data_IF_686429833232
#
_entry.id   IF_686429833232
#
_cell.length_a   1.000
_cell.length_b   1.000
_cell.length_c   1.000
_cell.angle_alpha   90.00
_cell.angle_beta   90.00
_cell.angle_gamma   90.00
#
_symmetry.space_group_name_H-M   'P 1'
#
loop_
_entity.id
_entity.type
_entity.pdbx_description
1 polymer ?
#
# COMPACT_ATOMS: atom_id res chain seq x y z
N UNK A 1 23.59 -19.31 21.79
CA UNK A 1 22.94 -19.05 20.84
C UNK A 1 21.40 -19.16 21.76
N UNK A 2 20.31 -18.14 21.90
CA UNK A 2 19.52 -19.05 22.44
C UNK A 2 18.52 -18.53 21.30
N UNK A 3 17.98 -19.94 21.05
CA UNK A 3 16.38 -20.16 19.90
C UNK A 3 15.49 -20.16 20.94
N UNK A 4 15.06 -18.80 20.98
CA UNK A 4 13.33 -19.55 21.19
C UNK A 4 12.77 -18.58 20.46
N UNK A 5 12.14 -18.97 19.19
CA UNK A 5 11.30 -18.11 18.02
C UNK A 5 9.92 -18.07 18.37
N UNK A 6 10.00 -18.15 19.61
CA UNK A 6 8.51 -18.12 20.04
C UNK A 6 8.00 -17.27 21.63
N UNK A 7 8.96 -15.93 21.92
CA UNK A 7 8.79 -14.85 22.85
C UNK A 7 9.59 -13.97 22.76
N UNK A 8 10.03 -13.53 21.37
CA UNK A 8 9.72 -12.21 20.89
C UNK A 8 8.19 -11.95 21.02
N UNK A 9 7.75 -10.78 22.03
CA UNK A 9 6.87 -10.30 22.00
C UNK A 9 6.62 -9.20 22.02
N UNK A 10 8.01 -8.24 22.61
CA UNK A 10 8.14 -6.78 22.36
C UNK A 10 9.79 -6.91 22.06
N UNK A 11 9.84 -5.78 21.02
CA UNK A 11 11.52 -5.99 20.92
C UNK A 11 12.06 -3.88 21.39
N UNK A 12 12.78 -3.71 22.23
CA UNK A 12 13.69 -2.33 21.56
C UNK A 12 14.84 -2.63 21.62
N UNK A 13 15.51 -1.53 20.44
CA UNK A 13 16.62 -2.41 19.68
C UNK A 13 17.43 -1.29 20.11
N UNK A 14 17.19 0.07 19.69
CA UNK A 14 17.82 1.18 20.96
C UNK A 14 18.61 2.31 19.85
N UNK A 15 20.01 1.94 19.80
CA UNK A 15 20.45 2.71 18.23
C UNK A 15 21.44 1.80 17.70
N UNK A 16 21.83 2.32 16.38
CA UNK A 16 22.42 1.30 15.57
C UNK A 16 21.15 0.43 14.69
N UNK A 17 22.05 0.22 13.42
CA UNK A 17 21.69 -0.27 12.42
C UNK A 17 21.29 -1.76 12.65
N UNK A 18 19.73 -2.04 13.15
CA UNK A 18 19.38 -3.59 13.77
C UNK A 18 19.04 -4.19 12.48
N UNK A 19 18.99 -5.46 12.73
CA UNK A 19 17.74 -6.51 12.37
C UNK A 19 16.89 -7.39 13.13
N UNK A 20 15.65 -7.25 12.61
CA UNK A 20 14.76 -8.26 13.32
C UNK A 20 14.07 -9.30 12.94
N UNK A 21 13.93 -10.05 12.80
CA UNK A 21 12.95 -10.96 12.88
C UNK A 21 11.96 -11.24 13.15
N UNK A 22 10.93 -10.93 12.64
CA UNK A 22 9.23 -11.17 13.93
C UNK A 22 9.20 -12.53 14.15
N UNK A 23 8.49 -12.96 14.90
CA UNK A 23 8.25 -14.58 15.54
C UNK A 23 6.60 -14.94 14.93
N UNK A 24 6.02 -15.98 15.36
CA UNK A 24 4.77 -16.43 14.50
C UNK A 24 3.53 -15.57 15.21
N UNK A 25 3.95 -15.08 16.41
CA UNK A 25 2.81 -14.34 17.63
C UNK A 25 3.34 -12.55 17.15
N UNK A 26 2.06 -12.19 17.39
CA UNK A 26 1.57 -10.55 17.26
C UNK A 26 2.77 -9.97 18.10
N UNK A 27 3.63 -9.13 17.48
CA UNK A 27 4.73 -8.56 17.65
C UNK A 27 4.49 -6.82 18.11
N UNK A 28 5.41 -6.40 18.94
CA UNK A 28 5.72 -4.70 19.15
C UNK A 28 7.06 -4.33 18.73
N UNK A 29 7.50 -4.06 18.38
CA UNK A 29 8.94 -3.46 17.89
C UNK A 29 9.15 -1.96 17.81
N UNK A 30 10.15 -1.68 18.81
CA UNK A 30 10.75 0.03 18.33
C UNK A 30 12.00 -0.58 18.39
N UNK A 31 12.66 0.04 16.98
CA UNK A 31 14.17 -0.20 16.55
C UNK A 31 14.61 0.85 17.08
N UNK A 32 14.63 2.16 17.05
CA UNK A 32 14.66 3.53 17.47
C UNK A 32 15.50 3.98 16.53
N UNK A 33 17.14 4.27 16.25
CA UNK A 33 17.40 5.05 15.42
C UNK A 33 18.70 4.35 14.97
N UNK A 34 18.67 4.72 13.63
CA UNK A 34 19.37 3.63 12.69
C UNK A 34 19.10 3.19 11.63
N UNK A 35 19.49 2.18 10.55
CA UNK A 35 18.61 1.64 9.53
C UNK A 35 18.64 0.42 9.95
N UNK A 36 17.36 0.32 9.97
CA UNK A 36 16.58 -0.68 10.37
C UNK A 36 16.15 -1.95 9.33
N UNK A 37 16.36 -3.06 9.81
CA UNK A 37 15.40 -3.99 8.68
C UNK A 37 14.90 -5.28 9.29
N UNK A 38 13.42 -5.08 9.28
CA UNK A 38 12.65 -5.90 9.65
C UNK A 38 11.67 -6.72 8.81
N UNK A 39 11.86 -7.89 9.36
CA UNK A 39 11.48 -9.13 8.12
C UNK A 39 10.22 -9.82 8.59
N UNK A 40 9.64 -10.68 8.25
CA UNK A 40 8.70 -11.89 8.72
C UNK A 40 7.74 -10.97 9.38
N UNK A 41 6.94 -10.02 9.08
CA UNK A 41 6.03 -8.72 9.64
C UNK A 41 4.83 -9.52 9.64
N UNK A 42 3.46 -10.23 10.35
CA UNK A 42 2.99 -10.83 9.92
C UNK A 42 1.90 -10.71 11.15
N UNK A 43 0.41 -11.28 11.01
CA UNK A 43 -0.38 -11.26 12.02
C UNK A 43 -0.60 -10.51 13.08
N UNK A 44 -0.95 -9.35 13.35
CA UNK A 44 -1.10 -8.25 14.77
C UNK A 44 0.15 -7.71 14.99
N UNK A 45 1.32 -7.79 14.35
CA UNK A 45 2.70 -7.22 14.44
C UNK A 45 2.03 -5.62 14.56
N UNK A 46 2.94 -4.65 15.40
CA UNK A 46 3.08 -3.31 15.27
C UNK A 46 4.69 -3.05 15.42
N UNK A 47 4.83 -1.86 14.59
CA UNK A 47 6.49 -1.52 14.15
C UNK A 47 6.58 -0.35 14.00
N UNK A 48 7.59 0.36 14.93
CA UNK A 48 8.06 1.56 15.12
C UNK A 48 9.28 1.86 15.18
N UNK A 49 9.86 2.08 13.37
CA UNK A 49 11.22 2.13 13.44
C UNK A 49 12.15 3.34 13.88
N UNK A 50 11.70 4.11 13.42
CA UNK A 50 11.75 5.31 14.18
C UNK A 50 12.62 6.42 13.55
N UNK A 51 14.32 6.93 14.19
CA UNK A 51 15.00 7.59 13.01
C UNK A 51 15.92 6.64 11.91
N UNK A 52 15.93 6.79 10.33
CA UNK A 52 16.26 6.16 9.75
C UNK A 52 16.04 6.08 8.56
N UNK A 53 16.83 5.39 7.67
CA UNK A 53 16.32 4.74 6.46
C UNK A 53 16.03 3.11 6.01
N UNK A 54 14.62 2.79 6.95
CA UNK A 54 14.25 1.72 7.53
C UNK A 54 13.81 0.75 5.92
N UNK A 55 13.70 -0.51 6.43
CA UNK A 55 13.19 -2.05 5.72
C UNK A 55 12.21 -2.39 6.09
N UNK A 56 11.25 -2.89 5.43
CA UNK A 56 9.94 -3.65 5.86
C UNK A 56 9.48 -5.05 5.15
N UNK A 57 9.75 -5.93 5.20
CA UNK A 57 9.51 -7.37 4.41
C UNK A 57 7.98 -7.96 5.18
N UNK A 58 7.15 -7.17 5.31
CA UNK A 58 5.69 -8.33 5.66
C UNK A 58 5.69 -9.67 4.67
N UNK A 59 4.75 -9.80 5.30
CA UNK A 59 4.61 -11.80 4.98
C UNK A 59 2.87 -11.99 4.26
N UNK A 60 2.13 -10.88 4.76
CA UNK A 60 0.55 -10.47 4.21
C UNK A 60 0.49 -9.22 5.06
N UNK A 61 -1.06 -8.63 4.68
CA UNK A 61 -1.39 -7.96 5.00
C UNK A 61 -2.09 -7.55 6.23
N UNK A 62 -2.40 -8.38 7.65
CA UNK A 62 -3.04 -8.32 8.75
C UNK A 62 -2.29 -7.86 9.66
N UNK A 63 -1.34 -7.55 9.50
CA UNK A 63 -0.71 -6.32 10.64
C UNK A 63 -1.13 -5.69 10.91
N UNK A 64 -1.14 -5.04 12.17
CA UNK A 64 -1.29 -3.90 13.07
C UNK A 64 -1.09 -2.50 12.27
N UNK A 65 0.24 -2.29 12.39
CA UNK A 65 0.84 -1.07 12.21
C UNK A 65 2.36 -1.47 11.74
N UNK A 66 3.03 -0.68 10.42
CA UNK A 66 4.31 -0.37 10.06
C UNK A 66 4.16 0.58 10.47
N UNK A 67 4.72 2.30 11.00
CA UNK A 67 5.52 3.21 11.15
C UNK A 67 6.71 3.12 11.05
N UNK A 68 7.34 4.20 9.55
CA UNK A 68 8.34 4.24 9.21
C UNK A 68 9.42 5.20 9.89
N UNK A 69 8.71 6.15 10.58
CA UNK A 69 9.15 7.49 11.49
C UNK A 69 10.03 8.46 10.46
N UNK A 70 11.01 8.56 10.30
CA UNK A 70 11.85 9.65 9.94
C UNK A 70 13.30 9.57 9.43
N UNK A 71 12.63 9.31 8.18
CA UNK A 71 13.63 9.17 6.98
C UNK A 71 13.27 8.71 5.84
N UNK A 72 13.86 7.88 5.36
CA UNK A 72 13.24 7.02 3.55
C UNK A 72 13.07 5.48 4.27
N UNK A 73 12.14 5.60 3.91
CA UNK A 73 11.57 4.18 4.64
C UNK A 73 10.84 3.29 2.96
N UNK A 74 11.26 1.89 3.27
CA UNK A 74 10.90 0.98 2.00
C UNK A 74 10.16 0.18 2.42
N UNK A 75 9.05 -0.50 1.90
CA UNK A 75 7.94 -1.35 2.11
C UNK A 75 8.53 -2.18 1.00
N UNK A 76 8.84 -3.52 1.58
CA UNK A 76 9.19 -4.37 0.16
C UNK A 76 8.24 -5.80 0.14
N UNK A 77 8.00 -5.34 -0.85
CA UNK A 77 6.57 -6.25 -1.48
C UNK A 77 6.52 -7.08 -2.58
N UNK A 78 7.02 -8.44 -2.42
CA UNK A 78 6.40 -9.90 -3.45
C UNK A 78 5.65 -10.05 -3.73
N UNK A 79 5.82 -10.91 -5.10
CA UNK A 79 3.96 -11.29 -5.51
C UNK A 79 3.40 -11.66 -4.38
N UNK A 80 2.10 -12.00 -3.92
CA UNK A 80 0.79 -12.43 -3.46
C UNK A 80 0.93 -11.91 -1.93
N UNK A 81 1.18 -10.49 -1.76
CA UNK A 81 0.57 -10.30 -0.95
C UNK A 81 -1.01 -10.03 -0.77
N UNK A 82 -1.21 -10.92 -1.68
CA UNK A 82 -2.89 -10.76 -1.97
C UNK A 82 -3.12 -12.10 -2.10
N UNK A 83 -2.68 -13.33 -1.51
CA UNK A 83 -3.16 -15.03 -1.66
C UNK A 83 -4.78 -14.79 -0.54
N UNK A 84 -5.39 -15.01 -1.53
CA UNK A 84 -6.74 -14.98 -1.20
C UNK A 84 -6.28 -16.54 -0.42
N UNK A 85 -7.29 -17.02 0.38
CA UNK A 85 -7.36 -18.71 0.97
C UNK A 85 -7.06 -19.47 0.09
N UNK A 86 -6.99 -19.22 -0.92
CA UNK A 86 -6.88 -20.04 -2.70
C UNK A 86 -5.42 -20.46 -2.87
N UNK A 87 -4.32 -19.88 -2.29
CA UNK A 87 -3.16 -19.52 -2.81
C UNK A 87 -2.58 -19.83 -4.17
N UNK A 88 -3.74 -18.53 -4.86
CA UNK A 88 -3.01 -18.00 -6.31
C UNK A 88 -2.21 -16.68 -5.89
N UNK A 89 -1.10 -17.02 -6.07
CA UNK A 89 0.04 -16.47 -6.36
C UNK A 89 0.00 -15.62 -7.85
N UNK A 90 -0.78 -14.42 -8.17
CA UNK A 90 -1.57 -14.32 -8.81
C UNK A 90 -0.22 -12.85 -9.71
N UNK A 91 0.61 -13.19 -9.15
CA UNK A 91 1.46 -11.76 -9.75
C UNK A 91 0.68 -10.08 -9.52
N UNK A 92 0.04 -9.64 -8.61
CA UNK A 92 -0.69 -8.85 -8.24
C UNK A 92 0.17 -8.26 -6.66
N UNK A 93 0.43 -7.02 -6.74
CA UNK A 93 0.65 -6.41 -5.24
C UNK A 93 -0.89 -5.28 -5.39
N UNK A 94 -1.92 -5.63 -4.32
CA UNK A 94 -2.82 -4.38 -4.49
C UNK A 94 -3.00 -3.77 -3.67
N UNK A 95 -2.21 -2.48 -3.44
CA UNK A 95 -2.41 -1.13 -2.50
C UNK A 95 -3.37 -0.94 -1.65
N UNK A 96 -4.49 -0.93 -2.25
CA UNK A 96 -5.51 -0.94 -2.10
C UNK A 96 -6.23 -1.88 -0.58
N UNK A 97 -5.65 -2.88 -0.53
CA UNK A 97 -5.76 -4.29 0.53
C UNK A 97 -5.11 -3.33 2.21
N UNK A 98 -4.49 -2.22 2.02
CA UNK A 98 -4.16 -1.99 3.10
C UNK A 98 -4.43 -0.60 3.46
N UNK A 99 -5.32 -0.32 4.56
CA UNK A 99 -5.91 1.02 5.20
C UNK A 99 -4.54 1.82 5.67
N UNK A 100 -5.42 3.19 6.06
CA UNK A 100 -4.48 4.58 6.33
C UNK A 100 -3.82 4.28 7.76
N UNK A 101 -4.73 3.11 8.72
CA UNK A 101 -4.39 2.79 10.08
C UNK A 101 -3.14 1.66 10.12
N UNK A 102 -2.75 1.29 9.01
CA UNK A 102 -1.79 -0.03 8.89
C UNK A 102 -0.40 0.63 8.76
N UNK A 103 -0.29 1.52 7.54
CA UNK A 103 0.83 1.87 7.27
C UNK A 103 0.91 3.31 7.04
N UNK A 104 2.10 4.05 7.87
CA UNK A 104 2.27 5.88 7.93
C UNK A 104 3.67 5.88 7.26
N UNK A 105 4.66 7.20 6.89
CA UNK A 105 6.13 7.11 7.15
C UNK A 105 6.32 6.39 6.02
N UNK A 106 5.71 6.28 4.87
CA UNK A 106 6.59 5.00 4.04
C UNK A 106 6.73 5.99 2.79
N UNK A 107 8.09 6.09 2.27
CA UNK A 107 8.30 6.99 0.79
C UNK A 107 8.71 5.99 -0.27
N UNK A 108 9.03 4.60 0.09
CA UNK A 108 9.84 3.56 -0.60
C UNK A 108 8.90 2.42 -0.75
N UNK A 109 8.09 2.01 -2.03
CA UNK A 109 7.51 0.74 -2.24
C UNK A 109 8.57 -0.06 -3.45
N UNK A 110 9.64 -1.32 -2.98
CA UNK A 110 9.87 -2.09 -3.37
C UNK A 110 9.01 -3.46 -4.25
N UNK A 111 8.91 -3.57 -5.45
CA UNK A 111 8.47 -4.87 -6.11
C UNK A 111 9.43 -5.70 -7.06
N UNK A 112 10.44 -5.19 -6.61
CA UNK A 112 11.69 -5.81 -7.64
C UNK A 112 12.17 -7.16 -7.34
N UNK A 113 12.09 -7.38 -6.11
CA UNK A 113 12.83 -8.03 -4.64
C UNK A 113 13.07 -9.60 -5.07
N UNK A 114 11.80 -10.06 -6.20
CA UNK A 114 11.87 -11.64 -6.24
C UNK A 114 11.81 -12.17 -8.00
N UNK A 115 12.38 -11.15 -8.43
CA UNK A 115 12.41 -11.40 -10.18
C UNK A 115 11.46 -11.95 -10.53
N UNK A 116 10.28 -12.10 -10.36
CA UNK A 116 9.05 -12.60 -10.87
C UNK A 116 8.12 -11.05 -10.99
N UNK A 117 7.35 -11.08 -12.20
CA UNK A 117 6.51 -10.16 -13.06
C UNK A 117 5.10 -9.46 -11.55
N UNK A 118 5.48 -8.53 -11.34
CA UNK A 118 4.85 -8.31 -10.31
C UNK A 118 3.80 -7.08 -11.33
N UNK A 119 2.65 -6.72 -10.94
CA UNK A 119 1.29 -6.18 -11.28
C UNK A 119 0.99 -5.14 -10.06
N UNK A 120 1.49 -4.12 -9.45
CA UNK A 120 1.43 -3.37 -8.64
C UNK A 120 0.00 -2.45 -8.76
N UNK A 121 -0.80 -2.25 -8.17
CA UNK A 121 -2.37 -1.70 -8.16
C UNK A 121 -2.01 -0.79 -7.38
N UNK A 122 -1.89 0.61 -7.86
CA UNK A 122 -2.14 1.89 -7.35
C UNK A 122 -3.22 2.86 -7.61
N UNK A 123 -3.53 3.51 -6.51
CA UNK A 123 -4.73 4.68 -6.50
C UNK A 123 -4.31 5.78 -5.68
N UNK A 124 -5.38 6.98 -5.70
CA UNK A 124 -4.88 7.97 -4.70
C UNK A 124 -4.58 7.65 -3.57
N UNK A 125 -6.18 7.09 -2.92
CA UNK A 125 -6.11 7.16 -1.19
C UNK A 125 -5.08 5.56 -1.31
N UNK A 126 -4.82 4.79 -1.68
CA UNK A 126 -3.65 4.33 -1.67
C UNK A 126 -1.77 4.82 -1.53
N UNK A 127 -2.04 5.81 -1.99
CA UNK A 127 -0.78 6.69 -2.15
C UNK A 127 -0.87 7.40 -0.76
N UNK A 128 -2.17 8.19 -0.51
CA UNK A 128 -2.07 9.18 0.75
C UNK A 128 -2.19 8.62 1.52
N UNK A 129 -2.15 6.87 1.97
CA UNK A 129 -2.19 6.07 3.08
C UNK A 129 -0.95 6.09 3.57
N UNK A 130 0.04 6.02 3.03
CA UNK A 130 1.60 5.78 2.76
C UNK A 130 2.26 6.76 3.91
N UNK A 131 1.15 8.22 3.86
CA UNK A 131 1.82 9.28 4.85
C UNK A 131 3.39 9.39 4.57
N UNK A 132 4.16 9.29 3.36
CA UNK A 132 5.59 9.72 3.60
C UNK A 132 6.05 11.34 3.46
N UNK A 133 7.35 11.24 3.78
CA UNK A 133 7.39 12.78 4.00
C UNK A 133 7.63 13.48 2.50
N UNK A 134 7.02 14.94 3.21
CA UNK A 134 6.73 15.65 1.73
C UNK A 134 7.77 16.28 1.53
N UNK A 135 7.46 16.56 -0.35
CA UNK A 135 8.47 17.69 -0.82
C UNK A 135 7.98 18.29 -2.13
N UNK A 136 9.00 19.88 -2.02
CA UNK A 136 8.25 20.08 -3.06
C UNK A 136 8.55 20.10 -4.47
N UNK A 137 7.98 18.92 -5.35
CA UNK A 137 8.67 18.33 -6.87
C UNK A 137 8.51 19.14 -7.49
N UNK A 138 7.47 20.11 -7.90
CA UNK A 138 7.15 20.80 -9.01
C UNK A 138 7.31 22.27 -8.99
N UNK A 139 8.08 22.85 -7.65
CA UNK A 139 8.80 23.98 -7.55
C UNK A 139 7.59 25.10 -7.48
N UNK A 140 6.47 25.01 -7.24
CA UNK A 140 5.15 26.35 -7.04
C UNK A 140 5.20 26.43 -5.36
N UNK A 141 5.85 25.82 -4.61
CA UNK A 141 6.13 26.51 -3.07
C UNK A 141 5.32 25.78 -1.93
N UNK A 142 4.30 24.49 -2.30
CA UNK A 142 3.81 23.90 -1.57
C UNK A 142 4.40 22.61 -1.58
N UNK A 143 4.24 21.58 -0.36
CA UNK A 143 4.30 20.24 -0.42
C UNK A 143 3.68 19.38 -0.90
N UNK A 144 4.52 18.21 -1.94
CA UNK A 144 3.74 17.23 -1.99
C UNK A 144 4.06 15.58 -1.54
N UNK A 145 3.07 14.98 -1.55
CA UNK A 145 3.04 13.55 -1.19
C UNK A 145 3.51 12.89 -2.65
N UNK A 146 4.88 11.95 -2.30
CA UNK A 146 5.47 11.51 -3.45
C UNK A 146 5.77 9.95 -3.03
N UNK A 147 4.97 8.93 -3.69
CA UNK A 147 6.08 7.51 -3.91
C UNK A 147 6.81 6.94 -5.21
N UNK A 148 8.14 6.69 -4.28
CA UNK A 148 9.05 5.82 -5.38
C UNK A 148 8.55 4.66 -5.04
N UNK A 149 8.29 3.98 -6.63
CA UNK A 149 8.59 2.70 -6.76
C UNK A 149 9.55 2.14 -7.29
N UNK A 150 10.60 1.34 -6.78
CA UNK A 150 11.30 0.60 -7.41
C UNK A 150 11.12 -0.95 -8.15
N UNK A 151 10.94 -1.05 -9.45
CA UNK A 151 10.54 -2.12 -10.03
C UNK A 151 11.49 -2.69 -10.94
N UNK A 152 11.34 -3.87 -11.87
CA UNK A 152 12.23 -4.68 -12.69
C UNK A 152 11.72 -4.39 -13.95
N UNK A 153 11.82 -4.22 -15.10
CA UNK A 153 11.58 -4.36 -16.74
C UNK A 153 10.32 -5.13 -16.73
N UNK A 154 9.83 -6.89 -15.95
CA UNK A 154 8.61 -7.44 -16.00
C UNK A 154 7.87 -6.77 -15.57
N UNK A 155 7.73 -6.03 -14.71
CA UNK A 155 6.66 -5.36 -13.82
C UNK A 155 5.69 -4.45 -14.53
N UNK A 156 4.68 -4.11 -14.14
CA UNK A 156 3.41 -3.74 -13.93
C UNK A 156 2.62 -2.54 -12.88
N UNK A 157 2.80 -1.45 -13.48
CA UNK A 157 2.20 -0.13 -12.35
C UNK A 157 0.52 0.02 -13.42
N UNK A 158 -0.46 -0.61 -12.15
CA UNK A 158 -1.71 -0.70 -12.84
C UNK A 158 -2.38 0.68 -12.02
N UNK A 159 -3.13 1.57 -12.86
CA UNK A 159 -3.56 2.69 -12.53
C UNK A 159 -5.37 3.05 -13.11
N UNK A 160 -5.65 3.55 -12.78
CA UNK A 160 -7.35 3.77 -13.78
C UNK A 160 -7.78 5.29 -13.95
N UNK A 161 -8.58 4.94 -14.82
CA UNK A 161 -8.54 6.11 -16.05
C UNK A 161 -9.58 7.29 -15.54
N UNK A 162 -10.06 6.67 -14.42
CA UNK A 162 -11.07 7.79 -13.78
C UNK A 162 -10.79 8.56 -12.77
N UNK A 163 -9.21 8.41 -12.39
CA UNK A 163 -8.64 8.78 -11.17
C UNK A 163 -8.08 10.29 -11.79
N UNK A 164 -7.35 10.13 -13.11
CA UNK A 164 -6.87 11.53 -13.48
C UNK A 164 -5.56 11.48 -13.33
N UNK A 165 -4.96 10.74 -13.54
CA UNK A 165 -3.60 10.36 -13.37
C UNK A 165 -2.58 11.45 -14.63
N UNK A 166 -1.73 12.09 -14.49
CA UNK A 166 -1.15 12.79 -15.42
C UNK A 166 0.50 12.61 -15.04
N UNK A 167 0.93 12.31 -16.48
CA UNK A 167 2.28 12.50 -16.79
C UNK A 167 2.98 13.94 -16.31
N UNK A 168 3.93 13.97 -15.33
CA UNK A 168 4.15 15.41 -14.70
C UNK A 168 5.68 15.42 -15.27
N UNK A 169 6.58 14.41 -15.56
CA UNK A 169 8.12 14.79 -16.22
C UNK A 169 8.52 13.52 -15.97
N UNK A 170 9.74 13.82 -15.99
CA UNK A 170 10.69 13.02 -15.38
C UNK A 170 12.57 13.52 -15.50
N UNK A 171 12.78 12.92 -14.49
CA UNK A 171 14.70 13.54 -14.15
C UNK A 171 15.66 12.19 -14.87
N UNK A 172 16.89 12.08 -14.11
CA UNK A 172 17.62 11.26 -14.34
C UNK A 172 17.02 9.45 -14.16
N UNK A 173 16.71 9.41 -12.84
CA UNK A 173 16.52 8.30 -12.08
C UNK A 173 14.87 8.25 -12.33
N UNK A 174 13.81 8.44 -12.38
CA UNK A 174 12.49 8.42 -12.41
C UNK A 174 11.89 9.16 -13.43
N UNK A 175 10.81 8.09 -13.75
CA UNK A 175 9.00 9.08 -14.43
C UNK A 175 8.60 9.36 -13.37
N UNK A 176 7.77 10.54 -13.51
CA UNK A 176 6.80 11.16 -12.37
C UNK A 176 5.06 11.43 -12.80
N UNK A 177 3.99 10.74 -12.21
CA UNK A 177 2.66 10.99 -12.29
C UNK A 177 2.40 11.44 -11.21
N UNK A 178 1.34 12.79 -11.23
CA UNK A 178 0.76 13.52 -10.40
C UNK A 178 -1.01 13.34 -10.61
N UNK A 179 -1.42 13.89 -9.71
CA UNK A 179 -2.81 13.94 -9.70
C UNK A 179 -3.19 15.44 -8.64
N UNK A 180 -4.66 15.23 -8.26
CA UNK A 180 -5.24 16.60 -7.56
C UNK A 180 -4.26 17.85 -7.82
N UNK A 181 -4.17 18.69 -8.37
CA UNK A 181 -3.18 19.37 -9.45
C UNK A 181 -1.92 19.19 -8.35
N UNK A 182 -1.60 18.69 -8.80
CA UNK A 182 0.10 18.15 -8.44
C UNK A 182 0.49 18.49 -6.97
N UNK A 183 -0.77 17.52 -6.16
CA UNK A 183 -0.57 17.22 -4.63
C UNK A 183 -0.05 15.73 -4.31
N UNK A 184 -0.49 15.09 -4.88
CA UNK A 184 -0.29 13.82 -4.73
C UNK A 184 0.46 12.95 -6.07
N UNK A 185 1.61 11.91 -5.95
CA UNK A 185 2.26 11.61 -7.16
C UNK A 185 3.07 10.23 -6.88
N UNK A 186 3.15 9.79 -8.12
CA UNK A 186 4.07 8.38 -7.90
C UNK A 186 5.10 8.50 -8.66
N UNK A 187 6.26 7.79 -8.06
CA UNK A 187 7.33 7.76 -9.59
C UNK A 187 7.83 6.28 -9.55
N UNK A 188 8.43 6.05 -10.23
CA UNK A 188 9.01 4.89 -10.96
C UNK A 188 10.26 4.89 -11.79
N UNK A 189 11.39 3.59 -11.26
CA UNK A 189 12.39 3.92 -11.77
C UNK A 189 12.66 3.67 -13.12
N UNK A 190 13.94 4.75 -14.01
CA UNK A 190 13.31 4.33 -15.45
C UNK A 190 14.46 2.86 -15.64
N UNK A 191 14.97 2.42 -15.06
CA UNK A 191 15.54 1.36 -15.38
C UNK A 191 14.59 0.12 -15.61
N UNK A 192 13.27 0.16 -15.11
CA UNK A 192 12.25 -0.69 -15.38
C UNK A 192 11.31 -0.13 -16.75
N UNK A 193 11.43 0.62 -17.09
CA UNK A 193 11.25 1.50 -18.99
C UNK A 193 10.07 1.44 -18.56
N UNK A 194 9.07 1.51 -19.74
CA UNK A 194 7.56 1.95 -19.41
C UNK A 194 6.77 0.78 -18.96
N UNK A 195 6.54 1.00 -17.76
CA UNK A 195 5.74 -0.61 -16.89
C UNK A 195 4.31 0.34 -16.67
N UNK A 196 4.38 1.25 -16.98
CA UNK A 196 2.55 2.09 -16.48
C UNK A 196 1.68 1.41 -17.33
N UNK A 197 0.59 0.71 -16.88
CA UNK A 197 -0.64 0.15 -17.42
C UNK A 197 -2.05 0.62 -17.05
N UNK A 198 -3.11 1.74 -18.06
CA UNK A 198 -4.39 2.13 -17.50
C UNK A 198 -5.02 1.17 -17.63
N UNK A 199 -5.62 0.78 -16.40
CA UNK A 199 -6.92 -0.74 -16.71
C UNK A 199 -7.91 0.05 -17.17
N UNK A 200 -8.72 0.36 -18.25
CA UNK A 200 -9.47 0.54 -18.85
C UNK A 200 -10.61 -0.39 -19.01
N UNK A 201 -11.19 -1.46 -18.16
CA UNK A 201 -11.98 -1.70 -17.83
C UNK A 201 -12.50 -3.39 -16.98
N UNK A 202 -13.67 -3.77 -16.69
CA UNK A 202 -13.05 -4.87 -15.31
C UNK A 202 -12.98 -5.01 -14.08
N UNK A 203 -12.69 -6.39 -13.26
CA UNK A 203 -12.12 -5.43 -12.00
C UNK A 203 -10.82 -6.19 -12.35
N UNK A 204 -9.48 -4.86 -11.81
CA UNK A 204 -8.43 -5.41 -11.67
C UNK A 204 -7.80 -6.13 -10.81
N UNK A 205 -8.83 -6.51 -9.97
CA UNK A 205 -8.50 -7.65 -9.13
C UNK A 205 -9.59 -8.78 -9.34
N UNK A 206 -9.53 -9.79 -9.75
CA UNK A 206 -10.11 -10.87 -9.65
C UNK A 206 -10.33 -10.58 -7.89
N UNK A 207 -11.93 -10.54 -7.34
CA UNK A 207 -12.29 -10.15 -6.34
C UNK A 207 -11.97 -12.17 -6.34
N UNK A 208 -11.89 -12.40 -4.91
CA UNK A 208 -12.49 -13.68 -4.82
C UNK A 208 -13.69 -14.01 -5.22
N UNK A 209 -13.68 -15.58 -6.48
CA UNK A 209 -15.26 -15.72 -6.70
C UNK A 209 -15.74 -16.44 -5.42
N UNK A 210 -16.19 -15.49 -4.64
CA UNK A 210 -17.32 -16.06 -3.58
C UNK A 210 -18.30 -17.32 -4.38
N UNK A 211 -17.56 -18.58 -3.52
CA UNK A 211 -18.35 -19.85 -4.47
C UNK A 211 -20.12 -19.60 -3.92
N UNK A 212 -20.49 -18.33 -3.80
CA UNK A 212 -21.96 -18.05 -3.72
C UNK A 212 -22.26 -17.23 -4.93
N UNK A 213 -21.57 -16.92 -5.58
CA UNK A 213 -21.78 -16.16 -6.98
C UNK A 213 -21.74 -17.04 -7.94
N UNK A 214 -22.34 -17.01 -8.82
CA UNK A 214 -23.03 -17.37 -10.17
C UNK A 214 -22.65 -17.03 -11.23
N UNK A 215 -22.26 -15.77 -11.57
CA UNK A 215 -22.31 -14.29 -12.03
C UNK A 215 -20.62 -14.14 -12.72
N UNK A 216 -19.75 -14.52 -13.23
CA UNK A 216 -18.23 -14.77 -13.61
C UNK A 216 -18.04 -13.38 -14.00
N UNK A 217 -18.85 -12.38 -14.07
CA UNK A 217 -18.48 -11.52 -14.96
C UNK A 217 -19.30 -9.90 -14.54
N UNK A 218 -19.52 -9.73 -13.57
CA UNK A 218 -20.52 -8.53 -13.38
C UNK A 218 -20.44 -7.97 -11.51
N UNK A 219 -19.29 -7.58 -10.92
CA UNK A 219 -18.94 -6.55 -10.16
C UNK A 219 -18.56 -5.27 -11.14
N UNK A 220 -19.06 -4.33 -11.73
CA UNK A 220 -19.01 -3.48 -11.82
C UNK A 220 -19.54 -2.12 -10.93
N UNK A 221 -19.01 -2.01 -9.78
CA UNK A 221 -18.53 -1.33 -8.91
C UNK A 221 -17.56 -0.88 -8.44
N UNK A 222 -17.31 0.66 -9.27
CA UNK A 222 -16.05 1.33 -8.99
C UNK A 222 -16.26 1.59 -7.66
N UNK A 223 -15.30 1.14 -7.25
CA UNK A 223 -15.05 1.55 -5.03
C UNK A 223 -14.65 2.54 -5.25
N UNK A 224 -15.62 3.70 -5.10
CA UNK A 224 -15.18 5.35 -4.64
C UNK A 224 -14.67 4.86 -3.18
N UNK A 225 -14.12 6.04 -2.42
CA UNK A 225 -14.01 5.82 -1.53
C UNK A 225 -15.27 6.00 -0.97
N UNK A 226 -15.07 5.19 0.42
CA UNK A 226 -15.74 4.85 1.45
C UNK A 226 -15.80 6.21 2.73
N UNK A 227 -16.52 7.39 1.71
CA UNK A 227 -17.32 8.35 2.65
C UNK A 227 -18.19 7.37 3.68
N UNK A 228 -18.12 7.34 5.09
CA UNK A 228 -18.88 7.25 5.85
C UNK A 228 -19.87 8.49 6.40
N UNK A 229 -20.56 8.33 5.53
CA UNK A 229 -21.66 9.79 6.08
C UNK A 229 -22.76 9.53 5.70
N UNK A 230 -23.28 8.50 6.25
CA UNK A 230 -24.81 8.18 6.21
C UNK A 230 -25.58 8.33 7.41
N UNK A 231 -25.51 9.13 7.44
CA UNK A 231 -27.12 9.70 8.72
C UNK A 231 -28.27 9.32 8.68
N UNK A 232 -28.60 8.58 9.20
CA UNK A 232 -29.73 7.66 9.37
C UNK A 232 -30.78 8.57 9.23
N UNK A 233 -32.09 8.20 7.81
CA UNK A 233 -32.93 9.18 8.48
C UNK A 233 -34.06 9.01 8.79
N UNK A 234 -34.92 9.23 9.94
CA UNK A 234 -35.69 9.38 10.81
C UNK A 234 -37.02 8.90 9.91
N UNK A 235 -37.85 7.95 10.66
CA UNK A 235 -38.84 7.56 10.01
C UNK A 235 -39.90 8.06 10.64
N UNK A 236 -40.59 9.47 10.19
CA UNK A 236 -41.48 10.36 10.20
C UNK A 236 -42.05 10.56 8.77
N UNK A 237 -43.48 10.01 8.75
CA UNK A 237 -44.67 10.58 8.52
C UNK A 237 -45.65 9.45 8.45
N UNK A 238 -47.13 9.92 8.73
CA UNK A 238 -48.50 9.01 8.32
C UNK A 238 -49.25 10.01 7.42
N UNK A 239 -50.15 9.22 7.02
CA UNK A 239 -51.19 9.83 6.39
C UNK A 239 -50.85 9.52 4.78
N UNK A 240 -51.58 9.03 3.77
CA UNK A 240 -53.32 8.58 3.70
C UNK A 240 -54.08 9.62 3.03
N UNK A 241 -54.27 8.56 1.75
CA UNK A 241 -55.21 8.84 0.88
C UNK A 241 -55.96 7.82 -0.21
N UNK A 242 -56.98 8.00 -0.70
CA UNK A 242 -58.10 7.39 -0.29
C UNK A 242 -58.18 6.86 -2.07
N UNK A 243 -59.06 6.18 -2.39
CA UNK A 243 -59.94 6.10 -3.14
C UNK A 243 -59.43 4.92 -5.23
N UNK A 244 -60.59 4.22 -5.23
CA UNK A 244 -62.26 4.16 -5.18
C UNK A 244 -62.97 3.12 -4.33
#
# INVERSE_FOLDING_TARGET
SIYYANSIENVNAGSGDDTITCSSVSNVINCGAGADSIVGIATGDTINAGDGNDGFSPTNTSFTLIDGGAGSDTLYLYHGYVANSSGNLSGYVDLRTFTDAQLTNIENIDISIDGVATSLIVTKDSINNLEGTTFDVDGDGDQDNVVYITASTNDKILIFPDQGWAYAGSNSTYYFYSIDNNQTWFAWNKTAGNILYIFNSGSPRPVPDDYSDTNPDNDTIPIGPIDDDGSIPDPTTPDGEDNP
#
